data_IF_572643040699
#
_entry.id   IF_572643040699
#
_cell.length_a   1.000
_cell.length_b   1.000
_cell.length_c   1.000
_cell.angle_alpha   90.00
_cell.angle_beta   90.00
_cell.angle_gamma   90.00
#
_symmetry.space_group_name_H-M   'P 1'
#
loop_
_entity.id
_entity.type
_entity.pdbx_description
1 polymer ?
#
# COMPACT_ATOMS: atom_id res chain seq x y z
N UNK A 1 12.32 20.69 0.26
CA UNK A 1 11.14 20.11 -1.09
C UNK A 1 10.92 21.37 -1.40
N UNK A 2 11.57 21.31 -2.94
CA UNK A 2 11.18 22.63 -3.53
C UNK A 2 9.68 22.68 -3.62
N UNK A 3 9.55 24.47 -4.31
CA UNK A 3 8.06 24.74 -4.00
C UNK A 3 6.84 23.80 -5.00
N UNK A 4 7.75 23.42 -6.52
CA UNK A 4 7.30 22.73 -7.35
C UNK A 4 6.97 20.91 -6.76
N UNK A 5 7.35 20.55 -5.93
CA UNK A 5 6.77 18.87 -5.38
C UNK A 5 5.49 19.85 -4.26
N UNK A 6 5.89 20.35 -3.57
CA UNK A 6 4.68 20.74 -2.32
C UNK A 6 3.68 21.13 -3.20
N UNK A 7 3.84 21.80 -4.08
CA UNK A 7 2.48 22.18 -5.38
C UNK A 7 2.11 20.86 -5.62
N UNK A 8 3.01 19.86 -6.13
CA UNK A 8 2.77 18.83 -6.72
C UNK A 8 2.19 17.73 -5.78
N UNK A 9 2.25 18.00 -4.56
CA UNK A 9 1.82 17.41 -3.45
C UNK A 9 0.29 17.15 -3.05
N UNK A 10 0.14 18.90 -2.86
CA UNK A 10 -0.92 19.44 -2.73
C UNK A 10 -2.23 19.15 -3.56
N UNK A 11 -1.93 19.46 -5.17
CA UNK A 11 -2.39 18.87 -6.35
C UNK A 11 -3.12 17.24 -5.99
N UNK A 12 -2.16 16.50 -5.92
CA UNK A 12 -2.44 15.25 -5.80
C UNK A 12 -3.37 14.74 -4.76
N UNK A 13 -3.17 15.70 -3.75
CA UNK A 13 -4.09 15.12 -2.38
C UNK A 13 -5.86 15.83 -2.74
N UNK A 14 -5.24 17.11 -3.21
CA UNK A 14 -7.14 17.57 -3.40
C UNK A 14 -7.34 17.10 -4.77
N UNK A 15 -7.18 16.54 -5.65
CA UNK A 15 -7.28 15.53 -6.59
C UNK A 15 -7.96 14.25 -6.47
N UNK A 16 -7.17 13.33 -5.26
CA UNK A 16 -7.85 12.18 -4.64
C UNK A 16 -8.79 12.64 -3.51
N UNK A 17 -9.03 13.82 -3.01
CA UNK A 17 -10.35 13.65 -2.51
C UNK A 17 -11.32 13.25 -3.34
N UNK A 18 -11.69 14.37 -4.78
CA UNK A 18 -12.27 13.66 -5.62
C UNK A 18 -12.99 12.43 -6.09
N UNK A 19 -11.95 11.44 -6.29
CA UNK A 19 -12.21 10.44 -6.81
C UNK A 19 -13.09 9.81 -5.68
N UNK A 20 -13.67 8.77 -6.01
CA UNK A 20 -14.78 7.90 -4.94
C UNK A 20 -13.80 6.87 -4.40
N UNK A 21 -13.84 6.60 -2.85
CA UNK A 21 -13.62 5.92 -1.86
C UNK A 21 -13.38 4.61 -2.08
N UNK A 22 -12.64 3.86 -2.13
CA UNK A 22 -12.95 2.31 -1.81
C UNK A 22 -13.05 1.58 -1.16
N UNK A 23 -14.25 0.80 -1.20
CA UNK A 23 -15.35 0.46 -0.10
C UNK A 23 -15.33 -1.23 -0.03
N UNK A 24 -14.52 -1.58 0.52
CA UNK A 24 -14.29 -3.22 0.88
C UNK A 24 -13.89 -3.48 2.18
N UNK A 25 -14.54 -4.90 2.17
CA UNK A 25 -13.94 -5.94 3.62
C UNK A 25 -12.74 -6.43 3.57
N UNK A 26 -12.38 -6.23 2.49
CA UNK A 26 -10.93 -7.25 2.04
C UNK A 26 -9.98 -6.36 2.12
N UNK A 27 -8.82 -6.66 2.93
CA UNK A 27 -7.62 -5.89 3.07
C UNK A 27 -6.98 -5.58 1.38
N UNK A 28 -5.92 -4.55 1.01
CA UNK A 28 -5.20 -4.21 -0.17
C UNK A 28 -4.08 -4.83 -0.16
N UNK A 29 -3.57 -5.24 -0.94
CA UNK A 29 -2.13 -5.64 -1.44
C UNK A 29 -0.98 -4.50 -1.64
N UNK A 30 0.25 -4.73 -0.79
CA UNK A 30 1.36 -3.89 -1.01
C UNK A 30 2.53 -5.09 -0.82
N UNK A 31 3.64 -4.45 -2.29
CA UNK A 31 4.59 -5.12 -1.75
C UNK A 31 5.93 -4.37 -1.80
N UNK A 32 6.47 -4.38 -0.79
CA UNK A 32 7.94 -3.70 -0.45
C UNK A 32 9.19 -4.25 -0.77
N UNK A 33 10.17 -3.53 -0.94
CA UNK A 33 11.69 -4.55 -1.51
C UNK A 33 12.86 -3.59 -0.49
N UNK A 34 12.75 -3.88 1.01
CA UNK A 34 13.14 -3.31 2.39
C UNK A 34 13.82 -4.31 2.66
N UNK A 35 15.33 -3.96 3.71
CA UNK A 35 15.73 -4.64 4.58
C UNK A 35 15.57 -5.12 6.09
N UNK A 36 15.62 -6.08 6.04
CA UNK A 36 15.40 -6.36 7.64
C UNK A 36 15.25 -5.22 8.97
N UNK A 37 16.70 -4.38 8.63
CA UNK A 37 16.62 -3.48 9.47
C UNK A 37 16.11 -2.33 9.11
N UNK A 38 15.28 -1.98 8.17
CA UNK A 38 14.18 -1.07 8.04
C UNK A 38 13.08 -1.71 8.27
N UNK A 39 12.87 -2.91 7.86
CA UNK A 39 11.67 -3.42 8.50
C UNK A 39 10.84 -3.46 10.02
N UNK A 40 11.97 -3.57 11.16
CA UNK A 40 12.16 -3.60 12.65
C UNK A 40 12.50 -2.20 13.27
N UNK A 41 12.52 -1.17 11.71
CA UNK A 41 12.77 0.25 12.15
C UNK A 41 11.58 0.91 12.02
N UNK A 42 10.78 0.61 11.40
CA UNK A 42 9.89 1.19 10.92
C UNK A 42 8.70 0.35 10.95
N UNK A 43 8.37 -0.78 11.18
CA UNK A 43 7.28 -1.48 11.73
C UNK A 43 7.23 -2.24 12.77
N UNK A 44 6.21 -1.86 13.83
CA UNK A 44 6.06 -2.28 15.62
C UNK A 44 4.91 -2.30 15.46
N UNK A 45 4.56 -3.29 15.90
CA UNK A 45 3.28 -3.87 16.15
C UNK A 45 3.14 -2.50 17.47
N UNK A 46 1.59 -2.40 17.27
CA UNK A 46 1.04 -1.38 18.04
C UNK A 46 1.59 -0.10 18.47
N UNK A 47 2.49 0.47 16.98
CA UNK A 47 2.72 1.82 16.75
C UNK A 47 2.09 2.26 15.61
N UNK A 48 2.10 3.57 15.01
CA UNK A 48 1.45 4.60 14.17
C UNK A 48 2.71 4.68 13.16
N UNK A 49 2.72 4.72 11.85
CA UNK A 49 3.69 5.30 10.88
C UNK A 49 2.66 6.21 9.88
N UNK A 50 3.75 7.26 9.32
CA UNK A 50 2.85 8.21 9.11
C UNK A 50 4.29 8.28 7.61
N UNK A 51 3.35 7.54 6.42
CA UNK A 51 4.13 7.39 5.00
C UNK A 51 4.13 9.08 4.78
N UNK A 52 5.11 9.65 4.04
CA UNK A 52 5.17 10.87 3.73
C UNK A 52 4.74 10.93 2.45
N UNK A 53 4.73 9.76 1.83
CA UNK A 53 4.50 9.87 0.17
C UNK A 53 3.25 9.23 -0.29
N UNK A 54 2.77 9.56 -1.14
CA UNK A 54 1.10 8.63 -1.69
C UNK A 54 1.66 6.95 -1.01
N UNK A 55 0.63 6.33 -0.80
CA UNK A 55 1.03 4.75 -0.58
C UNK A 55 -0.11 4.10 -1.47
N UNK A 56 0.42 3.11 -2.52
CA UNK A 56 -0.43 2.93 -3.56
C UNK A 56 -0.52 0.98 -3.56
N UNK A 57 -1.40 0.69 -3.51
CA UNK A 57 -1.81 -1.21 -2.92
C UNK A 57 -2.72 -1.30 -4.20
N UNK A 58 -3.13 -2.73 -4.01
CA UNK A 58 -3.73 -3.40 -5.64
C UNK A 58 -4.99 -3.62 -4.52
N UNK A 59 -6.21 -3.85 -4.71
CA UNK A 59 -7.60 -4.73 -4.25
C UNK A 59 -7.40 -6.15 -4.91
N UNK A 60 -6.44 -6.94 -6.07
CA UNK A 60 -6.97 -7.92 -6.27
C UNK A 60 -5.18 -8.77 -6.38
N UNK A 61 -5.62 -9.58 -5.48
CA UNK A 61 -4.37 -10.60 -5.54
C UNK A 61 -3.86 -11.22 -6.33
N UNK A 62 -4.20 -11.30 -7.95
CA UNK A 62 -3.95 -11.87 -8.88
C UNK A 62 -3.09 -10.59 -9.53
N UNK A 63 -3.44 -9.33 -9.78
CA UNK A 63 -2.57 -8.42 -10.23
C UNK A 63 -1.29 -8.25 -8.84
N UNK A 64 -1.17 -8.50 -7.40
CA UNK A 64 -0.61 -8.29 -6.61
C UNK A 64 0.99 -9.27 -7.24
N UNK A 65 0.41 -10.38 -7.57
CA UNK A 65 1.18 -11.73 -7.79
C UNK A 65 1.83 -11.90 -9.01
N UNK A 66 0.89 -10.77 -10.01
CA UNK A 66 1.53 -10.31 -11.02
C UNK A 66 2.88 -9.69 -11.29
N UNK A 67 2.84 -8.10 -9.99
CA UNK A 67 3.94 -7.31 -9.95
C UNK A 67 4.89 -8.12 -8.95
N UNK A 68 4.92 -9.33 -8.37
CA UNK A 68 5.45 -9.91 -7.56
C UNK A 68 6.72 -11.03 -8.82
N UNK A 69 6.10 -11.06 -9.84
CA UNK A 69 7.08 -11.95 -10.71
C UNK A 69 8.02 -11.34 -11.36
N UNK A 70 7.31 -9.82 -11.66
CA UNK A 70 8.53 -8.91 -12.34
C UNK A 70 8.96 -7.48 -11.71
N UNK A 71 9.07 -7.83 -10.09
CA UNK A 71 9.54 -6.90 -8.86
C UNK A 71 9.93 -7.66 -7.94
N UNK A 72 11.13 -6.80 -7.71
CA UNK A 72 11.58 -7.73 -6.45
C UNK A 72 10.98 -7.41 -4.94
N UNK A 73 10.92 -8.28 -4.26
CA UNK A 73 9.90 -8.04 -2.93
C UNK A 73 10.76 -8.85 -2.07
N UNK A 74 10.16 -8.36 -0.19
CA UNK A 74 10.99 -8.48 0.56
C UNK A 74 9.47 -8.90 1.79
N UNK A 75 8.54 -8.24 1.68
CA UNK A 75 7.39 -8.20 2.19
C UNK A 75 6.37 -8.31 1.55
N UNK A 76 5.27 -8.87 2.13
CA UNK A 76 4.25 -8.38 2.03
C UNK A 76 3.48 -7.65 2.98
N UNK A 77 2.54 -6.23 2.78
CA UNK A 77 1.70 -5.29 3.25
C UNK A 77 0.26 -5.84 2.83
N UNK A 78 -0.72 -5.57 3.99
CA UNK A 78 -1.99 -6.02 3.94
C UNK A 78 -2.64 -4.75 4.73
N UNK A 79 -3.44 -3.87 3.78
CA UNK A 79 -4.26 -2.82 4.25
C UNK A 79 -5.32 -2.74 4.62
N UNK A 80 -6.23 -2.28 6.05
CA UNK A 80 -7.92 -2.35 6.66
C UNK A 80 -7.53 -0.77 5.62
N UNK A 81 -8.46 -0.50 4.66
CA UNK A 81 -8.56 0.42 4.12
C UNK A 81 -9.57 1.61 4.36
N UNK A 82 -9.70 2.69 5.12
CA UNK A 82 -11.11 3.66 5.18
C UNK A 82 -11.49 4.76 4.22
N UNK A 83 -10.07 5.44 3.26
CA UNK A 83 -10.26 6.21 2.80
C UNK A 83 -9.51 6.29 1.53
N UNK A 84 -8.91 5.33 1.29
CA UNK A 84 -7.92 4.59 -0.06
C UNK A 84 -9.01 5.02 -1.37
N UNK A 85 -8.57 5.50 -2.21
CA UNK A 85 -9.05 6.03 -3.87
C UNK A 85 -8.82 4.95 -4.88
N UNK A 86 -9.49 4.54 -5.09
CA UNK A 86 -9.81 4.14 -6.51
C UNK A 86 -9.12 4.88 -8.11
N UNK A 87 -8.07 4.27 -8.07
CA UNK A 87 -7.86 5.31 -9.54
C UNK A 87 -7.46 4.38 -10.55
N UNK A 88 -7.99 2.91 -10.68
CA UNK A 88 -7.69 2.65 -12.01
C UNK A 88 -8.06 3.00 -12.97
N UNK A 89 -9.35 3.87 -13.27
CA UNK A 89 -9.74 3.83 -14.69
C UNK A 89 -9.33 5.43 -14.57
N UNK A 90 -7.83 5.84 -14.12
CA UNK A 90 -7.04 6.94 -14.15
C UNK A 90 -5.74 6.73 -14.60
N UNK A 91 -5.67 5.41 -14.37
CA UNK A 91 -4.28 4.61 -14.40
C UNK A 91 -3.96 4.36 -15.61
N UNK A 92 -2.71 4.36 -15.90
CA UNK A 92 -2.18 4.22 -17.25
C UNK A 92 -1.85 2.56 -17.31
N UNK A 93 -1.99 1.77 -16.27
CA UNK A 93 -1.82 0.52 -16.28
C UNK A 93 -3.23 0.16 -15.25
N UNK A 94 -4.21 -0.08 -15.75
CA UNK A 94 -5.28 -0.17 -14.87
C UNK A 94 -5.32 -1.66 -14.37
N UNK A 95 -4.74 -2.34 -14.83
CA UNK A 95 -4.38 -4.06 -14.46
C UNK A 95 -4.23 -4.16 -12.89
N UNK A 96 -3.34 -3.04 -12.78
CA UNK A 96 -2.66 -3.33 -11.50
C UNK A 96 -4.06 -2.60 -10.24
N UNK A 97 -5.05 -2.74 -10.51
CA UNK A 97 -6.19 -2.80 -10.06
C UNK A 97 -6.40 -1.75 -8.65
N UNK A 98 -5.68 -0.26 -8.57
CA UNK A 98 -4.98 0.18 -7.90
C UNK A 98 -5.85 1.50 -6.96
N UNK A 99 -5.47 0.97 -5.63
CA UNK A 99 -6.18 2.30 -4.59
C UNK A 99 -4.92 2.99 -4.33
N UNK A 100 -5.10 4.22 -4.65
CA UNK A 100 -4.08 4.90 -3.94
C UNK A 100 -4.20 6.09 -2.43
N UNK A 101 -3.64 6.09 -1.72
CA UNK A 101 -3.84 6.97 -0.37
C UNK A 101 -3.23 8.03 -0.56
N UNK A 102 -3.33 9.02 -0.13
CA UNK A 102 -2.82 10.38 0.08
C UNK A 102 -1.64 10.48 1.13
N UNK A 103 -0.70 11.70 0.51
CA UNK A 103 0.25 11.89 1.37
C UNK A 103 0.01 11.88 2.90
N UNK A 104 1.38 11.52 3.87
CA UNK A 104 1.06 11.63 5.31
C UNK A 104 -0.40 10.89 5.54
N UNK A 105 -0.97 9.98 5.28
CA UNK A 105 -1.68 8.99 5.75
C UNK A 105 -1.48 7.96 7.01
N UNK A 106 -1.75 8.26 7.54
CA UNK A 106 -0.97 7.41 9.03
C UNK A 106 -1.67 5.73 8.86
N UNK A 107 -0.50 4.89 9.26
CA UNK A 107 -1.52 3.49 9.40
C UNK A 107 -0.80 3.13 10.96
N UNK A 108 -2.06 2.05 11.20
CA UNK A 108 -1.81 1.90 12.69
C UNK A 108 -0.84 -0.30 12.19
N UNK A 109 0.44 -0.32 13.08
CA UNK A 109 0.67 -1.79 12.44
C UNK A 109 0.16 -2.53 13.86
N UNK A 110 -0.91 -3.81 13.16
CA UNK A 110 -1.37 -3.61 13.86
C UNK A 110 -0.85 -5.76 13.90
N UNK A 111 -0.41 -6.09 13.23
CA UNK A 111 0.26 -7.59 12.97
C UNK A 111 1.37 -7.35 11.64
N UNK A 112 2.29 -8.57 12.64
CA UNK A 112 3.42 -9.11 11.94
C UNK A 112 3.91 -10.34 11.58
N UNK A 113 3.65 -11.17 10.45
CA UNK A 113 3.15 -12.50 10.61
C UNK A 113 3.80 -13.10 9.48
N UNK A 114 4.18 -14.19 9.42
CA UNK A 114 4.09 -15.64 8.18
C UNK A 114 2.62 -15.65 7.40
N UNK A 115 2.78 -15.24 6.43
CA UNK A 115 1.71 -15.75 5.08
C UNK A 115 2.28 -16.38 4.14
N UNK A 116 1.36 -16.84 3.47
CA UNK A 116 1.46 -16.66 1.90
C UNK A 116 1.23 -16.05 1.02
N UNK A 117 1.98 -16.39 -0.20
CA UNK A 117 2.69 -15.56 -0.82
C UNK A 117 1.46 -15.55 -2.02
N UNK A 118 0.80 -14.79 -2.65
CA UNK A 118 0.15 -14.23 -3.76
C UNK A 118 0.70 -14.78 -5.01
N UNK A 119 1.82 -14.60 -5.09
CA UNK A 119 2.67 -14.89 -6.58
C UNK A 119 2.11 -16.28 -6.34
N UNK A 120 2.20 -17.67 -6.05
CA UNK A 120 2.15 -19.02 -6.10
C UNK A 120 1.50 -19.82 -4.83
N UNK A 121 0.68 -19.27 -3.69
CA UNK A 121 -0.03 -19.17 -2.94
C UNK A 121 0.87 -20.41 -2.19
N UNK A 122 2.10 -20.84 -2.41
CA UNK A 122 2.71 -21.94 -1.72
C UNK A 122 4.16 -21.59 -0.29
N UNK A 123 4.40 -20.48 -1.38
CA UNK A 123 6.05 -20.19 -0.54
C UNK A 123 5.15 -18.87 0.63
N UNK A 124 6.29 -19.11 1.63
CA UNK A 124 5.72 -18.23 3.15
C UNK A 124 6.34 -16.85 2.34
N UNK A 125 6.00 -15.88 3.22
CA UNK A 125 6.19 -14.06 3.08
C UNK A 125 5.94 -13.73 4.47
N UNK A 126 6.93 -13.02 4.55
CA UNK A 126 6.75 -12.28 5.94
C UNK A 126 5.83 -10.82 5.44
N UNK A 127 4.31 -10.99 6.60
CA UNK A 127 3.41 -9.96 6.35
C UNK A 127 3.23 -8.58 7.22
N UNK A 128 2.81 -7.76 6.68
CA UNK A 128 2.73 -6.42 7.83
C UNK A 128 1.19 -6.34 7.34
N UNK A 129 0.50 -6.36 8.68
CA UNK A 129 -1.02 -6.30 8.86
C UNK A 129 -0.55 -4.40 9.10
N UNK A 130 -1.76 -3.47 8.05
CA UNK A 130 -1.78 -2.06 8.46
C UNK A 130 -3.35 -2.01 8.66
N UNK A 131 -3.66 -0.83 9.65
CA UNK A 131 -4.87 -0.12 9.81
C UNK A 131 -4.83 1.24 9.44
N UNK A 132 -5.39 1.70 8.31
CA UNK A 132 -5.44 3.10 8.34
C UNK A 132 -6.33 3.50 9.40
N UNK A 133 -5.76 4.80 9.71
CA UNK A 133 -6.46 6.09 10.72
C UNK A 133 -7.42 6.59 10.69
#
# INVERSE_FOLDING_TARGET
MTGFYSTQEKLMNEALEKLPVYESENLLYRIENISEEQINRIYKVGKEITNKHFTSSSYDDFAIGKAMERRPYTILIRIESKNGRMIESLSTFNQEKEVLFKSKTKFYVDDIRMSTSPEDYITSIKTIILKEK
#
